data_IF_393620223794
#
_entry.id   IF_393620223794
#
_cell.length_a   1.000
_cell.length_b   1.000
_cell.length_c   1.000
_cell.angle_alpha   90.00
_cell.angle_beta   90.00
_cell.angle_gamma   90.00
#
_symmetry.space_group_name_H-M   'P 1'
#
loop_
_entity.id
_entity.type
_entity.pdbx_description
1 polymer ?
#
# COMPACT_ATOMS: atom_id res chain seq x y z
N UNK A 1 25.02 24.35 14.04
CA UNK A 1 25.70 24.29 12.86
C UNK A 1 24.34 23.42 12.52
N UNK A 2 23.73 23.55 11.27
CA UNK A 2 22.67 22.47 10.82
C UNK A 2 23.80 22.60 9.66
N UNK A 3 23.54 20.71 9.66
CA UNK A 3 23.78 19.78 8.03
C UNK A 3 23.00 19.27 7.37
N UNK A 4 23.01 18.99 6.18
CA UNK A 4 21.66 18.49 5.27
C UNK A 4 22.35 17.65 4.26
N UNK A 5 22.03 16.23 4.71
CA UNK A 5 22.37 15.14 3.69
C UNK A 5 20.89 14.31 2.77
N UNK A 6 21.38 14.11 1.39
CA UNK A 6 20.41 13.70 0.85
C UNK A 6 19.95 11.97 1.54
N UNK A 7 18.42 12.02 1.31
CA UNK A 7 17.90 10.42 1.72
C UNK A 7 18.74 9.28 0.81
N UNK A 8 19.28 7.90 0.94
CA UNK A 8 19.39 6.74 0.08
C UNK A 8 18.21 6.98 -0.53
N UNK A 9 18.62 7.07 -2.07
CA UNK A 9 17.57 6.54 -3.38
C UNK A 9 17.42 8.15 -3.89
N UNK A 10 17.93 9.06 -3.63
CA UNK A 10 18.33 10.66 -3.90
C UNK A 10 16.79 11.43 -3.54
N UNK A 11 16.09 10.55 -2.82
CA UNK A 11 14.38 11.60 -3.22
C UNK A 11 14.42 11.75 -1.46
N UNK A 12 14.34 12.94 -1.38
CA UNK A 12 14.27 13.78 0.28
C UNK A 12 15.04 14.20 0.85
N UNK A 13 15.36 14.46 2.22
CA UNK A 13 16.43 14.95 2.82
C UNK A 13 16.14 14.78 4.49
N UNK A 14 17.65 14.59 4.89
CA UNK A 14 17.93 14.52 6.39
C UNK A 14 18.60 15.83 6.61
N UNK A 15 17.80 16.74 7.80
CA UNK A 15 18.45 17.80 8.75
C UNK A 15 18.70 17.36 9.74
N UNK A 16 20.28 17.75 10.33
CA UNK A 16 20.49 17.94 11.58
C UNK A 16 21.10 18.91 12.37
N UNK A 17 20.83 19.61 13.42
CA UNK A 17 21.28 20.40 13.69
C UNK A 17 21.54 20.45 15.41
N UNK A 18 22.58 20.22 15.34
CA UNK A 18 23.29 20.17 17.08
C UNK A 18 22.57 20.88 17.86
N UNK A 19 22.27 20.41 18.85
CA UNK A 19 21.98 22.18 19.97
C UNK A 19 22.51 21.01 21.42
N UNK A 20 23.65 21.49 21.66
CA UNK A 20 24.15 21.29 22.72
C UNK A 20 24.22 19.56 23.20
N UNK A 21 23.91 18.83 24.28
CA UNK A 21 24.13 17.93 24.37
C UNK A 21 23.09 16.55 23.38
N UNK A 22 22.12 17.00 22.97
CA UNK A 22 21.14 16.85 22.07
C UNK A 22 21.46 16.77 20.07
N UNK A 23 20.63 16.19 19.55
CA UNK A 23 20.48 16.49 17.86
C UNK A 23 19.12 16.51 17.95
N UNK A 24 18.50 17.53 17.26
CA UNK A 24 17.17 17.78 16.24
C UNK A 24 18.08 17.39 15.10
N UNK A 25 16.65 16.37 14.73
CA UNK A 25 16.85 15.56 13.54
C UNK A 25 15.27 15.37 12.91
N UNK A 26 15.37 15.90 11.33
CA UNK A 26 14.09 16.12 10.40
C UNK A 26 14.15 15.09 9.44
N UNK A 27 13.41 14.35 9.16
CA UNK A 27 13.86 13.74 7.61
C UNK A 27 12.42 14.16 6.55
N UNK A 28 12.75 14.31 5.72
CA UNK A 28 11.81 14.93 4.47
C UNK A 28 11.47 14.45 3.21
N UNK A 29 10.53 13.73 2.59
CA UNK A 29 10.65 13.67 1.15
C UNK A 29 9.39 14.15 0.85
N UNK A 30 8.90 14.01 -0.59
CA UNK A 30 7.87 14.39 -1.26
C UNK A 30 6.71 13.17 -1.06
N UNK A 31 5.25 13.47 -1.25
CA UNK A 31 4.41 12.49 -0.69
C UNK A 31 4.24 12.27 -1.94
N UNK A 32 3.98 10.72 -2.00
CA UNK A 32 3.82 10.02 -3.66
C UNK A 32 2.82 9.26 -3.33
N UNK A 33 1.81 9.35 -2.04
CA UNK A 33 0.86 8.57 -2.27
C UNK A 33 0.83 6.74 -2.12
N UNK A 34 2.04 6.26 -2.08
CA UNK A 34 2.52 5.21 -2.57
C UNK A 34 2.41 4.23 -1.50
N UNK A 35 2.83 4.54 0.19
CA UNK A 35 2.87 4.20 0.76
C UNK A 35 3.22 4.55 2.17
N UNK A 36 3.46 4.21 3.49
CA UNK A 36 4.12 4.23 4.72
C UNK A 36 5.61 4.11 4.65
N UNK A 37 6.26 5.23 5.15
CA UNK A 37 7.24 5.08 5.14
C UNK A 37 8.12 5.19 6.58
N UNK A 38 9.18 4.69 6.84
CA UNK A 38 9.93 4.74 8.13
C UNK A 38 11.48 5.27 7.96
N UNK A 39 12.17 6.38 8.62
CA UNK A 39 13.00 7.50 8.04
C UNK A 39 14.12 6.71 9.33
N UNK A 40 15.02 6.62 8.64
CA UNK A 40 16.49 6.52 9.68
C UNK A 40 17.65 7.68 9.60
N UNK A 41 18.17 7.10 10.36
CA UNK A 41 19.50 8.03 10.09
C UNK A 41 20.36 6.87 10.66
N UNK A 42 21.72 7.27 10.05
CA UNK A 42 22.43 6.41 9.95
C UNK A 42 23.87 7.23 9.92
N UNK A 43 24.70 6.21 10.62
CA UNK A 43 26.40 6.35 10.58
C UNK A 43 27.40 5.67 10.24
N UNK A 44 28.44 5.55 10.52
CA UNK A 44 29.73 4.42 10.32
C UNK A 44 29.39 3.45 11.24
N UNK A 45 28.63 3.72 12.01
CA UNK A 45 28.52 2.01 12.96
C UNK A 45 27.36 1.31 13.23
N UNK A 46 26.75 2.22 12.58
CA UNK A 46 24.74 1.88 12.66
C UNK A 46 24.19 2.82 12.30
N UNK A 47 22.41 2.54 12.25
CA UNK A 47 21.41 3.18 11.92
C UNK A 47 20.68 3.41 13.28
N UNK A 48 19.48 4.22 13.08
CA UNK A 48 18.73 4.52 14.02
C UNK A 48 17.54 5.21 13.64
N UNK A 49 16.00 4.40 13.86
CA UNK A 49 14.65 4.48 13.52
C UNK A 49 14.48 6.32 14.23
N UNK A 50 13.94 6.75 13.04
CA UNK A 50 13.15 8.00 13.23
C UNK A 50 11.86 8.37 14.12
N UNK A 51 11.39 6.96 12.62
CA UNK A 51 10.30 6.64 13.22
C UNK A 51 9.31 6.68 11.68
N UNK A 52 7.88 6.32 12.31
CA UNK A 52 6.99 6.15 10.44
C UNK A 52 6.80 8.17 9.96
N UNK A 53 6.98 8.26 8.92
CA UNK A 53 7.33 9.48 8.52
C UNK A 53 5.24 9.82 8.04
N UNK A 54 4.82 11.11 8.76
CA UNK A 54 3.36 11.39 8.30
C UNK A 54 3.52 12.43 7.10
N UNK A 55 2.15 12.81 6.47
CA UNK A 55 1.84 13.53 5.67
C UNK A 55 1.46 14.78 6.31
N UNK A 56 2.16 15.81 5.53
CA UNK A 56 2.51 17.19 5.89
C UNK A 56 2.41 18.42 4.87
N UNK A 57 1.45 18.97 4.39
CA UNK A 57 1.75 20.08 3.52
C UNK A 57 1.82 19.01 2.15
N UNK A 58 2.15 18.25 1.77
CA UNK A 58 2.11 17.15 0.70
C UNK A 58 3.77 16.85 0.62
N UNK A 59 4.20 16.44 1.98
CA UNK A 59 5.19 16.41 1.91
C UNK A 59 5.42 15.03 3.27
N UNK A 60 6.00 13.78 3.14
CA UNK A 60 6.06 12.59 4.28
C UNK A 60 7.05 13.26 5.19
N UNK A 61 7.26 13.61 6.35
CA UNK A 61 7.68 13.88 7.69
C UNK A 61 7.98 13.13 8.76
N UNK A 62 9.32 13.18 9.66
CA UNK A 62 9.38 13.15 10.57
C UNK A 62 10.35 13.46 11.20
N UNK A 63 10.14 14.15 12.55
CA UNK A 63 11.01 15.14 13.62
C UNK A 63 11.13 14.16 15.12
N UNK A 64 12.47 13.93 15.12
CA UNK A 64 13.15 13.44 16.81
C UNK A 64 14.44 13.95 17.23
N UNK A 65 14.21 14.36 18.51
CA UNK A 65 15.48 14.99 18.83
C UNK A 65 15.76 13.81 19.87
N UNK A 66 17.34 13.50 19.60
CA UNK A 66 18.42 12.29 20.43
C UNK A 66 19.33 13.26 21.18
N UNK A 67 19.59 12.15 22.13
CA UNK A 67 20.85 12.87 22.49
C UNK A 67 22.36 12.27 21.66
N UNK A 68 23.12 13.20 21.75
CA UNK A 68 24.46 12.71 21.32
C UNK A 68 25.07 10.95 21.67
N UNK A 69 25.18 11.19 23.23
CA UNK A 69 25.97 10.06 23.21
C UNK A 69 24.93 8.78 23.50
N UNK A 70 23.30 9.06 22.86
CA UNK A 70 22.41 7.48 22.02
C UNK A 70 23.03 7.61 20.80
N UNK A 71 23.11 8.63 20.27
CA UNK A 71 23.23 8.26 18.82
C UNK A 71 25.09 7.75 18.46
N UNK A 72 26.14 7.75 19.55
CA UNK A 72 27.16 7.27 19.40
C UNK A 72 26.90 6.03 20.04
N UNK A 73 26.75 5.76 20.79
CA UNK A 73 26.15 4.22 21.28
C UNK A 73 25.42 3.57 20.64
N UNK A 74 24.76 4.15 19.58
CA UNK A 74 24.23 3.29 18.23
C UNK A 74 25.14 3.65 17.09
N UNK A 75 26.15 3.86 16.89
CA UNK A 75 27.02 4.04 16.06
C UNK A 75 26.44 4.79 15.24
N UNK A 76 25.60 5.49 15.03
CA UNK A 76 24.95 6.34 14.52
C UNK A 76 25.61 7.87 14.04
N UNK A 77 26.67 8.21 15.21
CA UNK A 77 26.71 9.53 14.86
C UNK A 77 28.69 9.32 14.65
N UNK A 78 29.53 9.93 14.06
CA UNK A 78 28.53 11.57 13.38
C UNK A 78 27.89 10.63 12.34
N UNK A 79 26.68 11.46 11.94
CA UNK A 79 25.57 11.66 10.77
C UNK A 79 26.62 11.53 9.20
N UNK A 80 25.96 10.29 8.29
CA UNK A 80 26.64 10.37 7.24
C UNK A 80 25.61 10.78 6.49
N UNK A 81 24.18 10.17 6.25
CA UNK A 81 23.06 10.21 5.71
C UNK A 81 21.95 9.74 6.85
N UNK A 82 21.10 9.37 5.87
CA UNK A 82 19.65 8.95 5.93
C UNK A 82 19.14 7.77 5.11
N UNK A 83 17.89 7.12 5.31
CA UNK A 83 17.14 6.17 4.59
C UNK A 83 15.57 6.62 4.72
N UNK A 84 14.83 6.57 3.67
CA UNK A 84 13.53 6.43 4.02
C UNK A 84 12.77 4.92 3.10
N UNK A 85 12.70 3.92 4.03
CA UNK A 85 12.06 2.98 3.86
C UNK A 85 10.87 2.12 3.50
N UNK A 86 10.24 2.32 2.54
CA UNK A 86 8.83 2.05 2.51
C UNK A 86 8.49 1.03 3.67
N UNK A 87 7.62 0.87 4.65
CA UNK A 87 7.25 0.00 5.89
C UNK A 87 5.71 -0.68 5.30
N UNK A 88 5.13 0.00 4.66
CA UNK A 88 3.71 -0.53 4.08
C UNK A 88 3.62 0.51 2.69
N UNK A 89 2.81 -0.61 2.12
CA UNK A 89 2.51 -0.03 0.53
C UNK A 89 0.99 -0.15 0.21
N UNK A 90 0.42 1.13 -0.30
CA UNK A 90 -0.99 1.33 -0.40
C UNK A 90 -1.14 0.92 -1.72
N UNK A 91 -0.12 0.21 -2.38
CA UNK A 91 -0.30 0.38 -4.02
C UNK A 91 0.28 -1.76 -3.95
N UNK A 92 0.22 -1.86 -2.86
CA UNK A 92 0.89 -3.31 -2.33
C UNK A 92 0.42 -4.35 -3.71
N UNK A 93 0.90 -5.43 -4.47
CA UNK A 93 0.62 -6.56 -4.80
C UNK A 93 -0.23 -6.56 -3.76
N UNK A 94 -1.21 -7.18 -3.35
CA UNK A 94 -2.18 -7.95 -2.12
C UNK A 94 -1.62 -9.29 -2.23
N UNK A 95 -1.38 -10.23 -2.31
CA UNK A 95 -1.01 -11.39 -2.28
C UNK A 95 -2.50 -11.81 -1.97
N UNK A 96 -2.88 -12.50 -3.13
CA UNK A 96 -4.57 -12.68 -3.46
C UNK A 96 -4.66 -13.82 -2.03
N UNK A 97 -5.96 -13.91 -1.38
CA UNK A 97 -6.35 -15.29 -0.47
C UNK A 97 -5.89 -16.08 -1.20
N UNK A 98 -5.94 -16.71 -0.23
CA UNK A 98 -5.83 -18.75 -0.50
C UNK A 98 -6.60 -19.04 -1.61
N UNK A 99 -6.29 -19.97 -2.39
CA UNK A 99 -7.45 -20.11 -3.46
C UNK A 99 -8.17 -18.82 -4.35
N UNK A 100 -7.57 -17.29 -4.37
CA UNK A 100 -7.37 -16.43 -5.47
C UNK A 100 -6.59 -16.04 -5.96
N UNK A 101 -6.63 -15.64 -7.44
CA UNK A 101 -5.68 -15.69 -7.76
C UNK A 101 -6.56 -13.93 -9.00
N UNK A 102 -5.37 -13.01 -8.99
CA UNK A 102 -5.32 -11.82 -10.10
C UNK A 102 -6.22 -12.03 -11.50
N UNK A 103 -6.72 -11.57 -11.85
CA UNK A 103 -7.03 -11.35 -13.59
C UNK A 103 -7.10 -9.94 -13.78
N UNK A 104 -7.08 -9.89 -14.75
CA UNK A 104 -7.49 -8.24 -15.49
C UNK A 104 -8.60 -8.75 -15.86
N UNK A 105 -9.68 -7.43 -15.72
CA UNK A 105 -11.37 -7.86 -16.02
C UNK A 105 -11.32 -7.61 -17.50
N UNK A 106 -10.61 -7.38 -18.54
CA UNK A 106 -10.70 -7.67 -19.83
C UNK A 106 -10.41 -8.52 -20.37
N UNK A 107 -9.81 -9.63 -19.46
CA UNK A 107 -9.45 -10.86 -19.34
C UNK A 107 -10.44 -11.91 -19.25
N UNK A 108 -11.26 -11.72 -18.57
CA UNK A 108 -12.56 -12.72 -18.33
C UNK A 108 -13.53 -12.91 -19.09
N UNK A 109 -13.65 -14.38 -18.94
CA UNK A 109 -14.35 -15.53 -20.06
C UNK A 109 -15.73 -14.90 -19.55
N UNK A 110 -16.74 -13.78 -19.29
CA UNK A 110 -17.81 -13.43 -19.02
C UNK A 110 -19.00 -13.92 -20.09
N UNK A 111 -20.05 -14.56 -19.76
CA UNK A 111 -20.82 -14.81 -21.21
C UNK A 111 -21.37 -13.33 -21.98
N UNK A 112 -22.03 -12.35 -21.35
CA UNK A 112 -22.49 -11.35 -21.38
C UNK A 112 -21.43 -10.12 -22.24
N UNK A 113 -21.44 -9.55 -23.07
CA UNK A 113 -21.05 -7.61 -23.79
C UNK A 113 -20.87 -7.12 -22.15
N UNK A 114 -21.90 -6.83 -21.80
CA UNK A 114 -22.27 -5.65 -20.69
C UNK A 114 -21.54 -5.92 -19.70
N UNK A 115 -21.20 -7.21 -18.92
CA UNK A 115 -20.69 -7.81 -18.27
C UNK A 115 -18.73 -7.62 -18.57
N UNK A 116 -18.61 -8.01 -19.51
CA UNK A 116 -16.89 -7.89 -19.92
C UNK A 116 -16.46 -6.61 -19.55
N UNK A 117 -17.52 -5.46 -20.13
CA UNK A 117 -17.41 -3.90 -20.38
C UNK A 117 -17.49 -3.12 -18.36
N UNK A 118 -17.90 -3.82 -17.87
CA UNK A 118 -17.69 -3.73 -16.73
C UNK A 118 -16.66 -4.22 -15.37
N UNK A 119 -16.64 -5.33 -16.28
CA UNK A 119 -15.33 -6.15 -15.56
C UNK A 119 -13.97 -5.15 -16.20
N UNK A 120 -13.93 -4.52 -17.56
CA UNK A 120 -12.95 -3.67 -18.14
C UNK A 120 -12.63 -3.03 -17.39
N UNK A 121 -13.54 -2.14 -16.96
CA UNK A 121 -13.42 -1.08 -16.28
C UNK A 121 -12.72 -1.14 -14.65
N UNK A 122 -13.09 -2.39 -14.17
CA UNK A 122 -12.93 -2.55 -12.44
C UNK A 122 -11.43 -2.68 -12.67
N UNK A 123 -10.43 -3.31 -13.81
CA UNK A 123 -9.00 -3.36 -14.17
C UNK A 123 -8.81 -4.78 -13.21
N UNK A 124 -7.79 -5.28 -12.69
CA UNK A 124 -7.23 -5.96 -11.67
C UNK A 124 -8.38 -6.59 -10.91
N UNK A 125 -9.18 -7.96 -11.00
CA UNK A 125 -10.35 -8.26 -10.10
C UNK A 125 -9.83 -9.32 -9.52
N UNK A 126 -10.32 -10.17 -7.88
CA UNK A 126 -9.59 -11.12 -7.31
C UNK A 126 -10.82 -12.54 -8.43
N UNK A 127 -9.96 -13.08 -8.65
CA UNK A 127 -11.08 -14.30 -9.39
C UNK A 127 -10.74 -15.71 -8.71
N UNK A 128 -11.78 -16.68 -8.27
CA UNK A 128 -11.48 -17.88 -8.10
C UNK A 128 -12.01 -18.95 -8.86
N UNK A 129 -11.32 -20.32 -9.25
CA UNK A 129 -11.67 -21.11 -10.04
C UNK A 129 -12.14 -22.34 -9.40
N UNK A 130 -13.25 -23.12 -9.43
CA UNK A 130 -13.93 -24.01 -9.08
C UNK A 130 -14.17 -25.35 -9.90
N UNK A 131 -13.84 -25.82 -10.79
CA UNK A 131 -13.78 -26.85 -11.82
C UNK A 131 -14.44 -25.80 -13.23
N UNK A 132 -15.20 -25.66 -13.63
CA UNK A 132 -15.52 -24.95 -14.87
C UNK A 132 -16.19 -23.31 -14.55
N UNK A 133 -16.84 -23.42 -13.13
CA UNK A 133 -17.05 -22.04 -12.78
C UNK A 133 -16.42 -21.53 -12.57
N UNK A 134 -16.48 -19.90 -12.44
CA UNK A 134 -15.81 -18.36 -11.96
C UNK A 134 -16.65 -18.02 -10.41
N UNK A 135 -15.81 -17.41 -9.99
CA UNK A 135 -16.50 -16.25 -9.23
C UNK A 135 -15.24 -15.47 -8.65
N UNK A 136 -15.40 -13.95 -8.91
CA UNK A 136 -15.14 -12.95 -9.53
C UNK A 136 -15.18 -12.31 -7.30
N UNK A 137 -14.34 -11.79 -6.81
CA UNK A 137 -14.35 -10.39 -5.96
C UNK A 137 -13.82 -9.72 -6.39
N UNK A 138 -14.72 -8.76 -6.23
CA UNK A 138 -15.05 -7.42 -6.90
C UNK A 138 -14.38 -6.56 -5.64
N UNK A 139 -13.70 -5.06 -5.24
CA UNK A 139 -13.75 -4.30 -3.78
C UNK A 139 -15.04 -3.81 -3.84
N UNK A 140 -15.51 -3.81 -2.65
CA UNK A 140 -16.71 -3.09 -2.01
C UNK A 140 -16.58 -1.78 -1.28
N UNK A 141 -16.46 -0.60 -1.50
CA UNK A 141 -16.54 0.53 -1.20
C UNK A 141 -17.78 1.66 -1.46
N UNK A 142 -18.62 1.92 -0.02
CA UNK A 142 -20.30 2.21 -0.03
C UNK A 142 -20.23 3.83 -0.79
N UNK A 143 -18.83 4.03 -1.08
CA UNK A 143 -18.58 5.64 -1.83
C UNK A 143 -18.56 5.54 -2.85
N UNK A 144 -18.33 4.16 -3.69
CA UNK A 144 -18.04 4.16 -5.19
C UNK A 144 -19.19 3.57 -5.61
N UNK A 145 -19.07 3.72 -7.22
CA UNK A 145 -20.13 2.96 -7.75
C UNK A 145 -19.66 0.87 -7.77
N UNK A 146 -20.83 0.72 -7.65
CA UNK A 146 -21.09 -0.58 -7.48
C UNK A 146 -20.72 -1.68 -8.57
N UNK A 147 -19.98 -2.55 -8.37
CA UNK A 147 -18.97 -3.20 -9.31
C UNK A 147 -19.66 -3.50 -10.54
N UNK A 148 -20.77 -4.16 -10.58
CA UNK A 148 -21.43 -4.76 -11.82
C UNK A 148 -22.57 -4.60 -11.53
N UNK A 149 -23.60 -3.31 -11.70
CA UNK A 149 -25.13 -3.05 -11.33
C UNK A 149 -25.99 -3.99 -11.64
N UNK A 150 -25.26 -4.36 -13.10
CA UNK A 150 -26.40 -5.73 -13.51
C UNK A 150 -26.92 -7.00 -12.96
N UNK A 151 -25.96 -7.31 -12.04
CA UNK A 151 -25.80 -8.22 -11.04
C UNK A 151 -26.01 -7.61 -10.01
N UNK A 152 -26.47 -6.76 -9.03
CA UNK A 152 -26.84 -5.98 -7.95
C UNK A 152 -27.27 -7.09 -7.19
N UNK A 153 -28.54 -8.03 -7.39
CA UNK A 153 -29.42 -9.11 -6.95
C UNK A 153 -28.81 -10.31 -6.30
N UNK A 154 -27.51 -10.61 -7.54
CA UNK A 154 -26.78 -12.14 -7.48
C UNK A 154 -25.64 -11.59 -6.66
N UNK A 155 -24.95 -10.47 -6.37
CA UNK A 155 -24.01 -10.03 -5.69
C UNK A 155 -24.25 -10.61 -3.86
N UNK A 156 -23.10 -11.06 -3.12
CA UNK A 156 -22.65 -11.28 -2.11
C UNK A 156 -22.01 -10.87 -1.54
N UNK A 157 -21.64 -10.24 -0.35
CA UNK A 157 -20.68 -8.71 0.13
C UNK A 157 -20.07 -10.23 1.70
N UNK A 158 -18.48 -10.30 1.28
CA UNK A 158 -18.03 -10.83 1.90
C UNK A 158 -16.51 -10.16 2.45
N UNK A 159 -16.34 -10.13 3.68
CA UNK A 159 -14.90 -9.80 4.07
C UNK A 159 -13.64 -10.83 4.65
N UNK A 160 -12.41 -10.31 3.73
CA UNK A 160 -11.46 -11.24 3.66
C UNK A 160 -9.91 -9.61 4.01
N UNK A 161 -9.45 -9.77 4.77
CA UNK A 161 -8.21 -9.19 4.46
C UNK A 161 -8.25 -7.56 5.47
N UNK A 162 -9.51 -7.77 5.96
CA UNK A 162 -9.89 -6.20 6.37
C UNK A 162 -10.50 -5.62 5.62
N UNK A 163 -11.24 -6.30 4.41
CA UNK A 163 -11.49 -5.63 3.05
C UNK A 163 -12.78 -6.17 2.87
N UNK A 164 -13.71 -5.22 2.18
CA UNK A 164 -14.96 -5.95 1.94
C UNK A 164 -14.94 -5.77 0.24
N UNK A 165 -16.02 -7.53 -0.37
CA UNK A 165 -15.73 -7.60 -1.74
C UNK A 165 -17.18 -8.00 -1.96
N UNK A 166 -17.98 -7.93 -3.03
CA UNK A 166 -18.87 -8.07 -3.83
C UNK A 166 -18.58 -9.16 -4.35
N UNK A 167 -19.09 -10.35 -4.38
CA UNK A 167 -18.61 -11.65 -4.70
C UNK A 167 -19.94 -12.19 -5.95
N UNK A 168 -19.57 -12.21 -7.01
CA UNK A 168 -20.86 -13.47 -8.23
C UNK A 168 -19.98 -14.07 -9.03
N UNK A 169 -20.57 -15.03 -9.19
CA UNK A 169 -20.54 -16.47 -9.50
C UNK A 169 -20.75 -16.75 -10.88
N UNK A 170 -20.22 -17.31 -11.69
CA UNK A 170 -20.74 -17.72 -12.74
C UNK A 170 -20.27 -19.15 -13.48
N UNK A 171 -21.33 -19.58 -14.59
CA UNK A 171 -21.26 -21.00 -14.71
C UNK A 171 -19.42 -21.10 -15.96
N UNK A 172 -19.75 -22.34 -16.31
CA UNK A 172 -18.67 -22.89 -17.19
C UNK A 172 -18.89 -22.22 -18.59
N UNK A 173 -19.99 -21.40 -18.64
CA UNK A 173 -20.53 -20.34 -20.22
C UNK A 173 -20.03 -19.03 -19.70
N UNK A 174 -19.66 -18.76 -18.00
CA UNK A 174 -19.57 -17.49 -18.42
C UNK A 174 -20.91 -16.38 -17.71
N UNK A 175 -21.95 -17.47 -17.36
CA UNK A 175 -23.16 -16.73 -17.23
C UNK A 175 -23.15 -16.40 -15.78
N UNK A 176 -24.22 -15.91 -15.44
CA UNK A 176 -23.93 -15.44 -13.57
C UNK A 176 -25.51 -16.67 -12.91
N UNK A 177 -24.81 -17.23 -12.19
CA UNK A 177 -25.31 -17.79 -11.23
C UNK A 177 -26.06 -17.21 -9.74
N UNK A 178 -26.51 -17.45 -9.21
CA UNK A 178 -26.98 -18.06 -7.30
C UNK A 178 -26.31 -19.11 -6.87
N UNK A 179 -25.10 -18.70 -6.18
CA UNK A 179 -24.65 -19.51 -5.29
C UNK A 179 -25.36 -19.95 -3.97
N UNK A 180 -26.19 -21.03 -3.87
CA UNK A 180 -26.92 -21.01 -2.46
C UNK A 180 -25.86 -21.65 -1.40
N UNK A 181 -25.46 -21.05 -0.21
CA UNK A 181 -24.55 -21.60 1.00
C UNK A 181 -25.48 -22.95 1.54
#
# INVERSE_FOLDING_TARGET
MEQRFALDGGVGALSVREEGPRASIAAERPDDGRGLYKAYLRGRGGSVLLGTMTPENGRLLVRRTFSLDELRRRGAWPVLGGAAEMAFSFQGEETPPQGWSWAEGGRLELGERTLRQSASRLGRILCRRDGEGLTLACPFEPEREFPFPELFCLGRIEGFGGRRFVLFSFDGRGRPILRET
#
